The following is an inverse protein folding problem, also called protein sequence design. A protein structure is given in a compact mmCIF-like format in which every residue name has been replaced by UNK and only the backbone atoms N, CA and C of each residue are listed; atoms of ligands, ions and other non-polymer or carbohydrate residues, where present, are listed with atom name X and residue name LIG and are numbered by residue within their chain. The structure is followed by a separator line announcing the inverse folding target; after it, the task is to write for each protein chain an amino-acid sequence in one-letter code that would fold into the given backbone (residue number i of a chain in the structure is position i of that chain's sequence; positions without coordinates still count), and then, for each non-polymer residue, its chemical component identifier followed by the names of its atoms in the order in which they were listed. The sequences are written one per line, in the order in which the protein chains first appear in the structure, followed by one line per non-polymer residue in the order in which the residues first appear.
data_IF_040880510378
#
_entry.id   IF_040880510378
#
_cell.length_a   1.000
_cell.length_b   1.000
_cell.length_c   1.000
_cell.angle_alpha   90.00
_cell.angle_beta   90.00
_cell.angle_gamma   90.00
#
_symmetry.space_group_name_H-M   'P 1'
#
loop_
_entity.id
_entity.type
_entity.pdbx_description
1 polymer ?
#
# COMPACT_ATOMS: atom_id res chain seq x y z
N UNK A 1 2.81 -1.57 1.52
CA UNK A 1 2.91 -0.92 0.97
C UNK A 1 3.10 0.41 0.89
N UNK A 2 4.22 1.09 0.49
CA UNK A 2 4.49 2.49 0.56
C UNK A 2 4.48 2.75 -1.67
N UNK A 3 3.37 3.81 -1.33
CA UNK A 3 2.73 4.49 -2.45
C UNK A 3 3.48 5.98 -2.46
N UNK A 4 4.41 6.26 -3.20
CA UNK A 4 5.39 7.55 -3.18
C UNK A 4 4.12 9.25 -4.27
N UNK A 5 4.77 9.92 -3.91
CA UNK A 5 3.83 11.61 -4.64
C UNK A 5 2.04 11.27 -4.35
N UNK A 6 1.48 10.32 -3.28
CA UNK A 6 -0.02 9.69 -2.87
C UNK A 6 -0.45 10.44 -2.14
N UNK A 7 -1.28 11.67 -1.54
CA UNK A 7 -2.19 12.06 -0.72
C UNK A 7 -3.45 11.51 -0.99
N UNK A 8 -3.85 10.77 -0.15
CA UNK A 8 -4.82 9.90 0.07
C UNK A 8 -5.47 10.50 1.52
N UNK A 9 -5.87 11.91 2.23
CA UNK A 9 -6.23 12.49 3.05
C UNK A 9 -8.11 12.41 3.04
N UNK A 10 -8.50 13.02 1.71
CA UNK A 10 -9.71 12.81 1.77
C UNK A 10 -10.22 12.11 0.22
N UNK A 11 -9.22 11.56 -0.81
CA UNK A 11 -9.45 11.40 -2.09
C UNK A 11 -7.93 10.52 -2.48
N UNK A 12 -8.39 10.55 -3.71
CA UNK A 12 -6.94 9.92 -4.52
C UNK A 12 -6.40 11.33 -5.09
N UNK A 13 -5.75 11.61 -4.72
CA UNK A 13 -4.26 12.72 -5.40
C UNK A 13 -3.05 12.73 -5.67
N UNK A 14 -2.68 12.96 -7.05
CA UNK A 14 -1.08 13.49 -6.73
C UNK A 14 -0.94 14.52 -6.41
N UNK A 15 0.48 14.52 -4.91
CA UNK A 15 1.37 15.42 -4.39
C UNK A 15 2.28 15.23 -4.09
N UNK A 16 3.61 16.28 -4.61
CA UNK A 16 4.83 15.50 -4.44
C UNK A 16 5.45 15.64 -3.39
N UNK A 17 5.98 14.70 -2.63
CA UNK A 17 6.62 14.68 -1.26
C UNK A 17 5.55 13.93 -0.14
N UNK A 18 4.16 14.13 -0.84
CA UNK A 18 3.14 12.80 -0.09
C UNK A 18 3.53 11.46 0.06
N UNK A 19 3.09 10.86 0.88
CA UNK A 19 3.37 9.14 1.30
C UNK A 19 1.90 8.40 1.92
N UNK A 20 1.74 8.24 0.47
CA UNK A 20 0.57 6.81 1.53
C UNK A 20 0.94 5.39 1.39
N UNK A 21 0.34 4.73 3.35
CA UNK A 21 0.97 3.52 3.17
C UNK A 21 -0.28 3.02 3.31
N UNK A 22 -0.18 1.41 2.41
CA UNK A 22 -1.61 0.93 2.32
C UNK A 22 -1.28 -0.58 2.43
N UNK A 23 -2.12 -1.72 2.22
CA UNK A 23 -2.30 -2.98 2.65
C UNK A 23 -2.55 -3.50 1.05
N UNK A 24 -2.71 -4.37 0.30
CA UNK A 24 -2.78 -4.97 -0.84
C UNK A 24 -4.26 -5.90 -0.23
N UNK A 25 -5.40 -6.11 -1.50
CA UNK A 25 -6.32 -6.69 -0.60
C UNK A 25 -7.09 -7.79 -1.96
N UNK A 26 -6.51 -7.42 -2.86
CA UNK A 26 -7.13 -8.11 -4.34
C UNK A 26 -5.77 -8.78 -4.94
N UNK A 27 -6.38 -9.65 -5.68
CA UNK A 27 -5.21 -10.28 -6.94
C UNK A 27 -4.99 -9.45 -8.46
N UNK A 28 -3.86 -9.56 -8.97
CA UNK A 28 -4.06 -9.21 -10.40
C UNK A 28 -4.90 -9.14 -11.17
N UNK A 29 -5.36 -8.04 -12.04
CA UNK A 29 -6.69 -8.01 -12.97
C UNK A 29 -6.07 -7.62 -14.55
N UNK A 30 -6.72 -8.44 -15.48
CA UNK A 30 -5.94 -8.40 -16.79
C UNK A 30 -6.77 -6.93 -18.01
N UNK A 31 -7.33 -6.33 -17.03
CA UNK A 31 -8.13 -5.11 -17.71
C UNK A 31 -6.93 -4.09 -17.46
N UNK A 32 -6.85 -3.01 -18.91
CA UNK A 32 -5.77 -1.86 -18.67
C UNK A 32 -5.89 -0.97 -17.51
N UNK A 33 -5.05 -0.40 -16.61
CA UNK A 33 -5.25 0.51 -15.88
C UNK A 33 -5.92 -0.42 -14.33
N UNK A 34 -6.04 -1.71 -14.35
CA UNK A 34 -6.43 -2.45 -13.43
C UNK A 34 -5.11 -3.50 -12.84
N UNK A 35 -5.25 -3.42 -11.51
CA UNK A 35 -4.28 -4.69 -10.72
C UNK A 35 -4.40 -4.68 -9.54
N UNK A 36 -3.45 -5.47 -8.34
CA UNK A 36 -3.08 -5.46 -7.17
C UNK A 36 -3.99 -4.45 -6.56
N UNK A 37 -5.22 -4.27 -5.94
CA UNK A 37 -5.79 -3.69 -5.21
C UNK A 37 -5.19 -2.97 -3.74
N UNK A 38 -4.88 -1.92 -3.72
CA UNK A 38 -4.76 -1.38 -2.36
C UNK A 38 -5.42 -0.06 -1.70
N UNK A 39 -5.68 -0.87 -0.30
CA UNK A 39 -6.36 -0.13 0.86
C UNK A 39 -5.60 0.85 1.24
N UNK A 40 -6.20 2.00 1.39
CA UNK A 40 -5.11 3.63 2.23
C UNK A 40 -5.23 2.98 3.91
N UNK A 41 -4.05 3.22 4.46
CA UNK A 41 -3.73 3.05 6.20
C UNK A 41 -3.60 4.02 6.56
N UNK A 42 -2.47 4.76 6.32
CA UNK A 42 -2.03 6.04 6.58
C UNK A 42 -1.50 6.79 5.22
N UNK A 43 -1.56 8.04 5.24
CA UNK A 43 -1.16 9.20 4.65
C UNK A 43 -0.72 10.52 5.22
N UNK A 44 0.40 10.54 4.35
CA UNK A 44 1.27 12.18 5.00
C UNK A 44 1.08 13.01 3.50
N UNK A 45 0.48 14.19 3.68
CA UNK A 45 0.73 15.58 2.77
C UNK A 45 2.46 16.00 2.74
N UNK A 46 3.05 15.13 3.36
CA UNK A 46 4.55 15.62 3.35
C UNK A 46 5.56 14.75 3.91
N UNK A 47 6.57 14.65 3.92
CA UNK A 47 7.57 13.55 4.23
C UNK A 47 8.03 12.95 5.45
N UNK A 48 7.08 13.16 6.57
CA UNK A 48 6.69 12.73 8.24
C UNK A 48 6.25 10.67 8.02
N UNK A 49 6.18 10.32 6.87
CA UNK A 49 6.19 8.97 7.33
C UNK A 49 7.72 8.45 6.69
N UNK A 50 8.20 7.76 7.50
CA UNK A 50 9.48 7.00 7.19
C UNK A 50 9.02 5.37 6.89
N UNK A 51 9.88 4.63 6.25
CA UNK A 51 9.60 3.42 5.46
C UNK A 51 10.82 3.49 5.25
N UNK A 52 10.99 1.61 5.36
CA UNK A 52 12.19 0.89 4.94
C UNK A 52 11.48 -0.59 4.41
N UNK A 53 11.90 -1.73 3.56
CA UNK A 53 11.67 -2.81 3.22
C UNK A 53 11.86 -4.03 3.64
N UNK A 54 11.08 -4.45 4.35
CA UNK A 54 10.96 -5.77 4.75
C UNK A 54 10.04 -6.89 4.19
N UNK A 55 11.10 -8.18 4.19
CA UNK A 55 10.55 -9.27 3.17
C UNK A 55 9.15 -9.67 3.91
N UNK A 56 8.99 -9.64 5.54
CA UNK A 56 7.88 -10.26 6.19
C UNK A 56 6.72 -9.58 6.35
N UNK A 57 7.17 -8.06 5.96
CA UNK A 57 6.19 -6.90 5.62
C UNK A 57 4.51 -7.39 5.29
N UNK A 58 3.76 -8.93 5.74
CA UNK A 58 2.39 -8.98 5.23
C UNK A 58 1.84 -9.25 6.50
N UNK A 59 0.55 -8.72 6.32
CA UNK A 59 -0.09 -8.41 7.37
C UNK A 59 -0.42 -10.53 8.06
N UNK A 60 -0.43 -11.31 7.14
CA UNK A 60 -0.73 -12.77 7.50
C UNK A 60 0.27 -13.24 8.52
N UNK A 61 1.54 -12.57 8.40
CA UNK A 61 2.64 -13.25 9.40
C UNK A 61 2.45 -12.81 11.15
N UNK A 62 1.40 -11.49 11.22
CA UNK A 62 0.72 -10.95 12.99
C UNK A 62 -0.58 -11.48 12.41
N UNK A 63 -1.23 -11.80 12.03
CA UNK A 63 -2.44 -12.53 12.74
C UNK A 63 -2.87 -13.98 11.90
N UNK A 64 -1.66 -14.97 11.59
CA UNK A 64 -1.45 -16.18 11.31
C UNK A 64 -2.73 -17.02 10.70
N UNK A 65 -2.78 -15.94 9.57
CA UNK A 65 -3.53 -16.47 8.09
C UNK A 65 -3.14 -16.62 7.35
N UNK A 66 -3.87 -17.19 6.21
CA UNK A 66 -3.08 -17.09 4.88
C UNK A 66 -2.46 -18.66 4.57
N UNK A 67 -1.78 -18.65 3.30
CA UNK A 67 -1.14 -20.08 2.79
C UNK A 67 -0.12 -19.63 2.22
N UNK A 68 1.19 -20.69 2.47
CA UNK A 68 2.29 -20.23 2.03
C UNK A 68 2.30 -20.99 0.62
N UNK A 69 2.80 -20.99 -0.61
CA UNK A 69 3.02 -21.16 -1.71
C UNK A 69 4.48 -22.00 -1.17
N UNK A 70 4.54 -22.92 -1.94
CA UNK A 70 5.76 -24.04 -1.70
C UNK A 70 6.95 -23.62 -2.57
#
# INVERSE_FOLDING_TARGET
MAISDADNSYGRSYREGAVSIGIVVHSDCVIAGHGPGVATLLTSTTSKIKFHIDADANIANYLNIGTKRK
#
